data_IF_679198933944
#
_entry.id   IF_679198933944
#
_cell.length_a   1.000
_cell.length_b   1.000
_cell.length_c   1.000
_cell.angle_alpha   90.00
_cell.angle_beta   90.00
_cell.angle_gamma   90.00
#
_symmetry.space_group_name_H-M   'P 1'
#
loop_
_entity.id
_entity.type
_entity.pdbx_description
1 polymer ?
#
# COMPACT_ATOMS: atom_id res chain seq x y z
N UNK A 1 61.49 14.85 2.92
CA UNK A 1 60.66 14.51 3.94
C UNK A 1 59.42 15.70 4.44
N UNK A 2 59.20 16.39 3.32
CA UNK A 2 58.16 17.18 3.89
C UNK A 2 56.63 16.73 2.83
N UNK A 3 56.78 16.23 1.79
CA UNK A 3 56.14 16.11 0.53
C UNK A 3 54.81 14.93 0.84
N UNK A 4 55.23 13.94 1.48
CA UNK A 4 54.54 12.97 2.48
C UNK A 4 53.60 13.23 3.54
N UNK A 5 53.57 14.58 4.04
CA UNK A 5 52.72 15.32 4.69
C UNK A 5 51.75 16.11 4.60
N UNK A 6 51.94 16.51 3.29
CA UNK A 6 51.32 17.83 2.52
C UNK A 6 50.10 16.49 1.53
N UNK A 7 50.54 15.37 1.44
CA UNK A 7 49.78 14.52 0.75
C UNK A 7 48.95 13.84 1.67
N UNK A 8 48.91 13.51 2.69
CA UNK A 8 48.05 13.18 3.88
C UNK A 8 47.08 14.30 4.54
N UNK A 9 47.63 15.44 4.33
CA UNK A 9 46.25 16.52 4.42
C UNK A 9 45.98 16.82 3.13
N UNK A 10 46.07 16.49 1.78
CA UNK A 10 44.77 16.10 0.36
C UNK A 10 44.17 15.18 0.98
N UNK A 11 44.28 14.22 1.46
CA UNK A 11 43.31 13.21 1.65
C UNK A 11 42.55 13.31 2.77
N UNK A 12 43.58 14.28 3.58
CA UNK A 12 41.84 14.59 4.66
C UNK A 12 40.87 15.71 4.24
N UNK A 13 40.89 16.13 3.33
CA UNK A 13 40.49 17.59 2.36
C UNK A 13 39.62 16.75 1.80
N UNK A 14 39.11 15.53 1.35
CA UNK A 14 38.10 14.63 0.03
C UNK A 14 36.96 14.28 1.20
N UNK A 15 37.20 13.88 2.46
CA UNK A 15 35.98 13.75 3.13
C UNK A 15 34.97 15.29 3.44
N UNK A 16 34.04 15.21 2.04
CA UNK A 16 32.48 16.53 2.53
C UNK A 16 31.55 15.87 3.08
N UNK A 17 32.26 15.75 4.62
CA UNK A 17 30.76 14.54 5.37
C UNK A 17 29.40 15.68 4.99
N UNK A 18 28.66 14.89 4.50
CA UNK A 18 27.69 15.33 3.94
C UNK A 18 26.55 15.32 5.28
N UNK A 19 26.56 16.52 6.57
CA UNK A 19 25.98 16.14 7.67
C UNK A 19 24.20 16.04 6.91
N UNK A 20 23.39 15.50 7.32
CA UNK A 20 22.21 14.93 6.97
C UNK A 20 21.35 16.25 7.53
N UNK A 21 20.58 16.84 6.25
CA UNK A 21 19.76 17.47 6.90
C UNK A 21 18.24 17.15 6.56
N UNK A 22 17.81 17.24 8.05
CA UNK A 22 16.04 16.79 8.05
C UNK A 22 14.95 17.84 7.94
N UNK A 23 14.06 17.46 7.28
CA UNK A 23 12.81 18.75 7.06
C UNK A 23 12.26 19.32 8.52
N UNK A 24 12.15 20.12 8.62
CA UNK A 24 11.82 21.09 10.52
C UNK A 24 11.01 22.01 9.75
N UNK A 25 9.91 21.83 8.75
CA UNK A 25 9.18 23.16 8.00
C UNK A 25 7.70 23.08 9.42
N UNK A 26 7.93 24.28 10.29
CA UNK A 26 7.39 24.24 11.48
C UNK A 26 5.19 24.53 11.55
N UNK A 27 4.87 24.18 10.11
CA UNK A 27 3.58 24.07 9.78
C UNK A 27 2.86 22.85 9.72
N UNK A 28 3.20 22.09 9.08
CA UNK A 28 2.97 20.16 8.72
C UNK A 28 4.21 19.20 9.32
N UNK A 29 4.35 19.38 10.16
CA UNK A 29 5.61 18.33 10.62
C UNK A 29 4.36 16.73 10.54
N UNK A 30 5.16 16.07 9.91
CA UNK A 30 4.57 14.60 10.09
C UNK A 30 5.59 13.66 9.95
N UNK A 31 5.35 12.45 10.46
CA UNK A 31 5.86 11.70 10.88
C UNK A 31 6.25 10.87 9.43
N UNK A 32 5.66 10.63 8.73
CA UNK A 32 6.11 10.17 7.20
C UNK A 32 7.11 10.89 6.72
N UNK A 33 6.98 12.48 6.20
CA UNK A 33 7.46 13.31 5.42
C UNK A 33 9.47 13.18 6.27
N UNK A 34 9.39 12.87 7.74
CA UNK A 34 10.30 13.07 8.17
C UNK A 34 11.47 11.71 7.47
N UNK A 35 10.73 10.84 7.81
CA UNK A 35 11.27 9.21 7.73
C UNK A 35 11.52 9.20 6.77
N UNK A 36 10.80 9.53 5.40
CA UNK A 36 11.54 9.02 4.64
C UNK A 36 13.06 10.08 3.90
N UNK A 37 13.49 10.63 4.38
CA UNK A 37 14.30 11.43 4.43
C UNK A 37 15.37 10.74 4.77
N UNK A 38 16.88 10.01 3.81
CA UNK A 38 17.53 9.51 4.59
C UNK A 38 18.07 10.29 5.94
N UNK A 39 18.70 9.17 6.91
CA UNK A 39 19.25 9.37 8.32
C UNK A 39 18.33 10.20 9.23
N UNK A 40 17.25 10.41 8.85
CA UNK A 40 16.34 11.65 9.71
C UNK A 40 15.24 10.28 10.31
N UNK A 41 14.82 10.30 11.84
CA UNK A 41 13.98 9.80 12.51
C UNK A 41 12.98 10.87 12.87
N UNK A 42 11.53 10.41 13.49
CA UNK A 42 11.08 11.21 14.18
C UNK A 42 10.64 10.68 15.85
N UNK A 43 10.25 11.74 16.78
CA UNK A 43 10.07 11.34 18.39
C UNK A 43 8.39 11.33 18.66
N UNK A 44 7.97 10.43 18.78
CA UNK A 44 6.26 10.22 19.15
C UNK A 44 6.23 10.72 20.43
N UNK A 45 7.34 11.01 20.98
CA UNK A 45 6.80 10.87 22.40
C UNK A 45 5.87 12.82 22.70
N UNK A 46 5.05 12.12 23.44
CA UNK A 46 4.08 13.39 23.37
C UNK A 46 4.46 15.13 23.76
N UNK A 47 5.05 14.96 24.73
CA UNK A 47 5.90 16.28 25.21
C UNK A 47 7.08 16.84 25.06
N UNK A 48 7.82 15.85 23.95
CA UNK A 48 8.93 16.35 23.35
C UNK A 48 8.48 17.22 22.57
N UNK A 49 7.95 17.70 22.14
CA UNK A 49 7.61 19.01 21.04
C UNK A 49 6.92 20.50 21.57
N UNK A 50 6.22 20.08 23.01
CA UNK A 50 5.45 20.74 23.91
C UNK A 50 6.47 21.69 24.94
N UNK A 51 7.89 22.32 24.40
CA UNK A 51 8.78 23.10 25.25
C UNK A 51 8.88 24.31 24.50
N UNK A 52 8.73 24.37 23.32
CA UNK A 52 9.16 25.27 22.26
C UNK A 52 10.06 24.86 21.05
N UNK A 53 10.03 25.03 19.49
CA UNK A 53 10.81 24.98 18.46
C UNK A 53 11.52 23.59 18.28
N UNK A 54 11.14 22.53 19.03
CA UNK A 54 11.99 21.21 19.48
C UNK A 54 11.21 20.53 18.07
N UNK A 55 11.72 20.30 16.92
CA UNK A 55 11.22 19.37 15.78
C UNK A 55 11.33 18.24 16.30
N UNK A 56 9.74 17.35 15.86
CA UNK A 56 9.87 15.96 15.64
C UNK A 56 10.94 15.29 15.01
N UNK A 57 10.99 15.87 14.09
CA UNK A 57 11.95 15.52 13.39
C UNK A 57 13.62 15.61 13.04
N UNK A 58 14.56 14.88 12.91
CA UNK A 58 15.48 15.25 13.51
C UNK A 58 16.48 14.17 13.12
N UNK A 59 17.85 13.65 13.23
CA UNK A 59 18.51 12.51 13.29
C UNK A 59 18.77 11.78 14.38
N UNK A 60 18.56 10.31 14.34
CA UNK A 60 18.15 9.56 15.75
C UNK A 60 19.35 9.87 16.61
N UNK A 61 20.54 10.36 16.90
CA UNK A 61 21.39 11.33 17.57
C UNK A 61 20.65 12.29 18.54
N UNK A 62 20.73 12.92 17.57
CA UNK A 62 20.60 14.42 17.73
C UNK A 62 19.05 14.25 18.59
N UNK A 63 17.42 13.59 18.35
CA UNK A 63 16.62 12.86 19.27
C UNK A 63 16.88 12.69 20.63
N UNK A 64 17.87 11.63 20.67
CA UNK A 64 18.16 11.03 21.81
C UNK A 64 19.13 12.04 23.22
N UNK A 65 19.91 12.49 22.37
CA UNK A 65 20.31 14.20 23.14
C UNK A 65 19.65 15.10 23.69
N UNK A 66 18.35 15.25 22.94
CA UNK A 66 17.27 16.03 22.90
C UNK A 66 16.19 15.16 24.41
N UNK A 67 16.36 14.47 24.68
CA UNK A 67 15.77 13.30 25.34
C UNK A 67 14.49 12.59 24.63
N UNK A 68 14.32 12.00 23.65
CA UNK A 68 13.18 11.17 23.10
C UNK A 68 13.49 10.14 23.77
N UNK A 69 12.52 9.20 24.15
CA UNK A 69 13.04 7.98 24.54
C UNK A 69 13.29 6.85 23.62
N UNK A 70 13.97 5.93 23.89
CA UNK A 70 14.45 5.50 22.68
C UNK A 70 13.24 4.36 21.80
N UNK A 71 12.15 3.83 22.29
CA UNK A 71 10.82 3.38 22.32
C UNK A 71 10.31 4.39 21.32
N UNK A 72 10.49 5.45 21.67
CA UNK A 72 9.62 6.55 21.06
C UNK A 72 10.02 7.08 19.90
N UNK A 73 11.07 6.72 19.84
CA UNK A 73 11.87 7.41 17.93
C UNK A 73 11.34 6.53 17.18
N UNK A 74 10.80 6.31 15.66
CA UNK A 74 10.65 6.30 14.33
C UNK A 74 11.67 6.35 13.56
N UNK A 75 12.13 5.30 13.09
CA UNK A 75 12.84 5.35 11.75
C UNK A 75 12.83 4.45 10.44
N UNK A 76 13.12 4.70 9.32
CA UNK A 76 12.96 4.20 8.48
C UNK A 76 14.16 3.07 8.41
N UNK A 77 15.50 3.68 8.44
CA UNK A 77 17.06 3.19 8.23
C UNK A 77 17.87 2.93 9.48
N UNK A 78 17.68 2.79 10.71
CA UNK A 78 18.64 2.45 11.29
C UNK A 78 18.93 1.08 11.97
N UNK A 79 20.31 0.87 10.80
CA UNK A 79 20.73 -0.78 11.02
C UNK A 79 21.66 -0.82 12.77
N UNK A 80 21.43 -1.82 13.23
CA UNK A 80 21.96 -2.75 14.09
C UNK A 80 21.99 -2.01 15.79
N UNK A 81 20.91 -1.66 16.48
CA UNK A 81 20.78 -1.76 17.60
C UNK A 81 19.31 -2.10 18.15
N UNK A 82 18.28 -1.87 17.41
CA UNK A 82 16.81 -1.84 18.17
C UNK A 82 16.39 -3.28 16.70
N UNK A 83 16.53 -4.23 16.88
CA UNK A 83 15.37 -5.34 15.78
C UNK A 83 14.20 -4.30 15.10
N UNK A 84 14.20 -3.84 14.25
CA UNK A 84 13.13 -3.01 13.23
C UNK A 84 12.89 -3.95 12.33
N UNK A 85 11.70 -4.78 13.59
CA UNK A 85 11.33 -6.11 13.22
C UNK A 85 9.95 -5.86 11.79
N UNK A 86 10.66 -6.97 10.83
CA UNK A 86 9.80 -7.14 9.75
C UNK A 86 8.38 -7.09 10.22
N UNK A 87 7.55 -6.15 9.93
CA UNK A 87 5.84 -6.76 10.49
C UNK A 87 5.03 -7.21 9.76
N UNK A 88 4.09 -7.67 10.60
CA UNK A 88 3.26 -9.28 9.64
C UNK A 88 1.86 -7.92 8.61
N UNK A 89 2.30 -6.83 9.71
CA UNK A 89 0.75 -5.78 8.74
C UNK A 89 1.76 -5.22 7.64
N UNK A 90 3.00 -5.67 7.20
CA UNK A 90 3.41 -5.10 5.85
C UNK A 90 3.91 -6.67 5.17
N UNK A 91 3.27 -7.83 5.61
CA UNK A 91 3.36 -9.07 5.40
C UNK A 91 5.36 -9.50 4.96
N UNK A 92 5.53 -9.24 6.19
CA UNK A 92 7.02 -9.49 6.00
C UNK A 92 8.20 -8.75 5.21
N UNK A 93 7.37 -8.20 4.63
CA UNK A 93 8.42 -7.25 3.34
C UNK A 93 8.36 -5.86 3.73
N UNK A 94 8.83 -5.45 4.67
CA UNK A 94 9.18 -4.10 5.13
C UNK A 94 8.73 -3.67 6.66
N UNK A 95 8.90 -2.59 7.42
CA UNK A 95 8.71 -2.22 8.61
C UNK A 95 7.14 -1.34 8.97
N UNK A 96 6.86 -1.58 9.56
CA UNK A 96 5.36 -0.46 9.96
C UNK A 96 6.27 0.39 11.17
N UNK A 97 5.62 1.47 10.72
CA UNK A 97 6.38 3.14 11.07
C UNK A 97 4.75 4.13 10.72
N UNK A 98 5.00 5.10 11.29
CA UNK A 98 4.38 6.32 11.07
C UNK A 98 2.92 5.99 10.32
N UNK A 99 2.38 5.08 10.86
CA UNK A 99 0.73 4.23 10.17
C UNK A 99 1.44 4.29 8.86
N UNK A 100 1.94 3.73 8.33
CA UNK A 100 2.67 2.54 7.09
C UNK A 100 3.87 2.08 7.07
N UNK A 101 3.75 0.82 6.06
CA UNK A 101 4.77 0.64 5.59
C UNK A 101 6.18 1.02 4.97
N UNK A 102 7.29 0.80 5.59
CA UNK A 102 8.15 1.26 4.50
C UNK A 102 8.92 -0.31 4.06
N UNK A 103 8.57 -0.17 2.70
CA UNK A 103 8.84 -1.47 1.94
C UNK A 103 10.49 -2.26 2.06
N UNK A 104 10.70 -3.38 1.97
CA UNK A 104 12.10 -3.57 1.74
C UNK A 104 12.27 -3.37 0.43
N UNK A 105 13.74 -3.53 -0.35
CA UNK A 105 13.82 -3.40 -1.60
C UNK A 105 13.28 -4.47 -2.31
N UNK A 106 12.57 -3.84 -3.82
CA UNK A 106 11.40 -4.82 -4.58
C UNK A 106 10.54 -4.93 -4.23
N UNK A 107 10.08 -4.50 -2.79
CA UNK A 107 8.30 -4.58 -2.70
C UNK A 107 7.86 -3.18 -2.40
N UNK A 108 6.19 -3.13 -2.78
CA UNK A 108 5.35 -2.08 -3.29
C UNK A 108 4.40 -2.57 -3.09
N UNK A 109 3.01 -1.57 -2.53
CA UNK A 109 2.08 -1.68 -2.32
C UNK A 109 1.90 -1.00 -0.86
N UNK A 110 0.88 -0.43 -0.40
CA UNK A 110 0.59 0.13 0.84
C UNK A 110 0.78 -0.56 2.28
N UNK A 111 0.90 -1.68 1.81
CA UNK A 111 1.37 -2.95 3.01
C UNK A 111 2.75 -4.01 2.45
N UNK A 112 3.53 -3.61 1.17
CA UNK A 112 4.58 -4.37 0.90
C UNK A 112 3.78 -5.86 0.55
N UNK A 113 2.53 -5.56 0.08
CA UNK A 113 1.99 -6.83 -0.62
C UNK A 113 2.34 -7.50 -2.23
N UNK A 114 2.93 -6.42 -2.69
CA UNK A 114 3.26 -6.84 -4.17
C UNK A 114 4.81 -6.87 -4.09
N UNK A 115 5.63 -7.98 -4.64
CA UNK A 115 7.18 -7.82 -5.72
C UNK A 115 7.06 -7.44 -6.59
N UNK A 116 8.03 -6.25 -6.84
CA UNK A 116 8.75 -5.75 -8.48
C UNK A 116 9.36 -6.83 -9.03
N UNK A 117 9.01 -7.75 -9.98
CA UNK A 117 10.40 -8.10 -11.33
C UNK A 117 10.60 -7.04 -12.06
N UNK A 118 12.12 -6.92 -12.13
CA UNK A 118 13.30 -6.59 -12.63
C UNK A 118 12.84 -5.77 -13.89
N UNK A 119 12.13 -6.64 -14.97
CA UNK A 119 11.89 -6.46 -16.60
C UNK A 119 10.96 -5.64 -16.72
N UNK A 120 9.48 -5.13 -16.08
CA UNK A 120 8.49 -4.28 -16.38
C UNK A 120 7.91 -4.09 -15.11
N UNK A 121 7.25 -2.94 -14.73
CA UNK A 121 5.75 -2.33 -13.82
C UNK A 121 6.49 -0.91 -12.89
N UNK A 122 6.36 -0.19 -13.29
CA UNK A 122 5.66 0.97 -11.97
C UNK A 122 4.60 0.58 -11.81
N UNK A 123 4.50 1.37 -10.63
CA UNK A 123 2.83 1.10 -10.46
C UNK A 123 1.75 1.38 -11.62
N UNK A 124 1.81 2.26 -12.02
CA UNK A 124 0.52 2.62 -13.35
C UNK A 124 0.59 1.78 -14.64
N UNK A 125 1.65 1.06 -14.71
CA UNK A 125 1.70 0.09 -15.29
C UNK A 125 0.85 -1.41 -14.74
N UNK A 126 0.93 -1.73 -13.75
CA UNK A 126 0.46 -2.40 -12.87
C UNK A 126 -1.00 -2.40 -12.79
N UNK A 127 -1.56 -1.07 -12.87
CA UNK A 127 -2.76 -0.54 -12.44
C UNK A 127 -3.57 -1.17 -13.78
N UNK A 128 -2.61 -0.93 -15.36
CA UNK A 128 -3.66 -1.36 -16.77
C UNK A 128 -3.47 -2.68 -16.67
N UNK A 129 -3.23 -3.76 -15.72
CA UNK A 129 -3.81 -5.04 -15.44
C UNK A 129 -5.07 -5.30 -15.07
N UNK A 130 -5.60 -4.11 -14.12
CA UNK A 130 -6.86 -4.29 -14.25
C UNK A 130 -7.89 -3.75 -14.77
N UNK A 131 -7.57 -3.46 -15.92
CA UNK A 131 -8.51 -2.52 -16.78
C UNK A 131 -8.79 -3.86 -17.65
N UNK A 132 -10.22 -3.43 -17.82
CA UNK A 132 -11.18 -4.97 -19.08
C UNK A 132 -10.94 -4.32 -20.26
N UNK A 133 -10.47 -3.18 -20.43
CA UNK A 133 -10.50 -2.60 -21.87
C UNK A 133 -9.49 -1.46 -22.04
N UNK A 134 -8.61 -1.25 -22.74
CA UNK A 134 -7.38 -0.15 -22.90
C UNK A 134 -8.32 0.92 -22.57
N UNK A 135 -9.22 1.42 -23.23
CA UNK A 135 -9.97 2.59 -22.81
C UNK A 135 -9.75 3.44 -21.33
N UNK A 136 -9.58 4.34 -20.93
CA UNK A 136 -9.02 4.90 -19.36
C UNK A 136 -10.44 5.36 -19.17
N UNK A 137 -11.66 5.89 -19.59
CA UNK A 137 -12.90 5.51 -18.93
C UNK A 137 -13.73 5.04 -18.23
N UNK A 138 -13.22 3.65 -18.53
CA UNK A 138 -14.12 2.79 -17.50
C UNK A 138 -12.84 2.56 -15.95
N UNK A 139 -13.45 2.53 -15.12
CA UNK A 139 -13.17 2.33 -13.54
C UNK A 139 -12.50 0.51 -13.75
N UNK A 140 -11.00 0.92 -12.82
CA UNK A 140 -10.47 -0.35 -12.71
C UNK A 140 -10.88 -1.06 -12.25
N UNK A 141 -11.00 -2.37 -12.07
CA UNK A 141 -11.90 -3.86 -11.72
C UNK A 141 -13.56 -3.36 -11.68
N UNK A 142 -13.80 -3.05 -13.02
CA UNK A 142 -15.42 -2.46 -13.59
C UNK A 142 -15.64 -1.57 -12.34
N UNK A 143 -15.10 -0.83 -11.43
CA UNK A 143 -15.81 -0.33 -10.18
C UNK A 143 -16.24 -1.00 -8.85
N UNK A 144 -16.19 -2.32 -9.37
CA UNK A 144 -16.79 -3.54 -7.89
C UNK A 144 -15.51 -4.09 -7.27
N UNK A 145 -14.32 -3.63 -7.47
CA UNK A 145 -12.95 -4.44 -6.50
C UNK A 145 -12.15 -3.05 -6.54
N UNK A 146 -10.85 -3.70 -6.04
CA UNK A 146 -9.63 -2.52 -5.92
C UNK A 146 -8.14 -3.69 -6.33
N UNK A 147 -7.74 -2.89 -7.34
CA UNK A 147 -6.57 -3.59 -7.79
C UNK A 147 -5.31 -3.33 -7.17
N UNK A 148 -5.08 -4.86 -6.40
CA UNK A 148 -3.57 -5.45 -6.11
C UNK A 148 -2.73 -5.76 -6.95
N UNK A 149 -1.84 -5.18 -6.86
CA UNK A 149 -0.35 -6.08 -7.61
C UNK A 149 -0.64 -6.32 -9.06
N UNK A 150 -2.06 -5.98 -9.86
CA UNK A 150 -2.33 -5.79 -11.21
C UNK A 150 -3.35 -6.97 -11.37
N UNK A 151 -4.21 -7.53 -10.15
CA UNK A 151 -5.30 -8.30 -10.28
C UNK A 151 -6.28 -7.82 -9.60
N UNK A 152 -7.27 -8.09 -9.50
CA UNK A 152 -8.41 -7.42 -8.87
C UNK A 152 -8.90 -7.83 -7.71
N UNK A 153 -9.20 -7.71 -6.71
CA UNK A 153 -9.58 -8.20 -5.61
C UNK A 153 -11.30 -7.30 -5.26
N UNK A 154 -11.77 -7.77 -5.69
CA UNK A 154 -13.20 -7.91 -5.69
C UNK A 154 -13.88 -7.56 -4.42
N UNK A 155 -14.74 -6.24 -4.21
CA UNK A 155 -15.54 -5.69 -2.72
C UNK A 155 -16.59 -7.25 -2.62
N UNK A 156 -16.29 -7.18 -1.32
CA UNK A 156 -17.38 -7.90 -0.15
C UNK A 156 -18.47 -7.26 0.11
N UNK A 157 -20.05 -7.41 -0.12
CA UNK A 157 -21.45 -7.09 0.12
C UNK A 157 -21.38 -7.36 1.02
N UNK A 158 -22.20 -6.88 1.93
CA UNK A 158 -22.85 -7.07 3.66
C UNK A 158 -23.57 -7.98 3.79
N UNK A 159 -24.00 -8.93 2.66
CA UNK A 159 -24.96 -10.41 2.38
C UNK A 159 -23.32 -10.93 1.74
N UNK A 160 -23.02 -11.89 2.16
CA UNK A 160 -22.11 -12.87 1.96
C UNK A 160 -22.87 -13.83 0.49
N UNK A 161 -23.86 -14.16 0.01
CA UNK A 161 -23.82 -14.97 -0.47
C UNK A 161 -24.32 -13.98 -2.08
N UNK A 162 -23.88 -12.41 -1.64
CA UNK A 162 -24.11 -11.56 -3.41
C UNK A 162 -22.38 -11.59 -3.11
N UNK A 163 -21.82 -11.43 -4.29
CA UNK A 163 -20.82 -11.86 -4.79
C UNK A 163 -19.97 -11.37 -5.96
N UNK A 164 -19.27 -10.13 -6.19
CA UNK A 164 -18.81 -9.95 -7.58
C UNK A 164 -17.65 -10.87 -8.27
N UNK A 165 -18.02 -11.23 -9.12
CA UNK A 165 -16.22 -12.23 -9.35
C UNK A 165 -16.21 -11.83 -10.73
N UNK A 166 -15.39 -12.64 -11.88
CA UNK A 166 -14.55 -12.24 -12.73
C UNK A 166 -13.27 -11.59 -12.41
N UNK A 167 -12.37 -11.66 -13.85
CA UNK A 167 -11.03 -11.20 -13.47
C UNK A 167 -11.08 -9.99 -13.67
N UNK A 168 -11.81 -9.14 -13.33
CA UNK A 168 -12.01 -7.69 -13.67
C UNK A 168 -13.10 -6.99 -12.46
N UNK A 169 -13.59 -7.85 -12.01
CA UNK A 169 -15.11 -8.17 -11.21
C UNK A 169 -16.41 -7.51 -11.99
N UNK A 170 -16.24 -7.91 -12.96
CA UNK A 170 -16.68 -7.60 -13.75
C UNK A 170 -18.32 -8.33 -14.22
N UNK A 171 -18.37 -9.34 -13.36
CA UNK A 171 -19.65 -10.09 -13.26
C UNK A 171 -20.35 -9.91 -11.69
N UNK A 172 -21.42 -9.98 -11.45
CA UNK A 172 -21.89 -10.76 -10.19
C UNK A 172 -23.11 -11.80 -10.10
N UNK A 173 -23.60 -12.13 -8.84
CA UNK A 173 -24.88 -13.01 -8.81
C UNK A 173 -26.15 -12.83 -8.51
N UNK A 174 -26.51 -11.20 -8.67
CA UNK A 174 -27.90 -10.24 -8.17
C UNK A 174 -28.13 -9.68 -8.85
N UNK A 175 -27.78 -9.36 -9.95
CA UNK A 175 -28.61 -8.57 -10.84
C UNK A 175 -28.69 -8.46 -12.17
N UNK A 176 -29.65 -10.28 -12.13
CA UNK A 176 -30.10 -10.91 -12.98
C UNK A 176 -31.47 -10.51 -12.67
N UNK A 177 -32.30 -10.67 -14.29
CA UNK A 177 -33.74 -10.74 -14.57
C UNK A 177 -34.79 -11.44 -13.90
N UNK A 178 -35.40 -10.51 -13.34
CA UNK A 178 -36.56 -11.20 -12.34
C UNK A 178 -37.53 -11.50 -12.49
N UNK A 179 -38.17 -12.38 -12.17
CA UNK A 179 -40.07 -12.64 -12.31
C UNK A 179 -40.51 -12.60 -10.79
N UNK A 180 -42.07 -12.40 -10.67
CA UNK A 180 -42.14 -12.29 -9.24
C UNK A 180 -42.02 -11.66 -7.98
N UNK A 181 -40.68 -10.72 -8.47
CA UNK A 181 -39.37 -10.31 -7.67
C UNK A 181 -38.29 -11.41 -6.79
N UNK A 182 -38.70 -12.80 -7.72
CA UNK A 182 -37.24 -13.47 -7.22
C UNK A 182 -36.40 -13.69 -8.14
N UNK A 183 -34.69 -13.93 -8.22
CA UNK A 183 -34.20 -13.62 -9.11
C UNK A 183 -34.12 -15.00 -9.66
N UNK A 184 -34.14 -14.86 -11.06
CA UNK A 184 -33.92 -16.10 -11.72
C UNK A 184 -35.41 -17.13 -11.43
N UNK A 185 -36.52 -16.65 -10.83
CA UNK A 185 -37.97 -17.22 -10.08
C UNK A 185 -37.45 -18.03 -9.30
N UNK A 186 -36.38 -18.11 -8.73
CA UNK A 186 -35.75 -19.20 -7.53
C UNK A 186 -35.82 -20.78 -8.54
N UNK A 187 -35.72 -20.75 -9.86
CA UNK A 187 -35.27 -21.87 -10.70
C UNK A 187 -34.01 -22.22 -11.53
N UNK A 188 -33.30 -21.62 -10.87
CA UNK A 188 -32.18 -20.84 -11.63
C UNK A 188 -30.92 -20.82 -10.67
N UNK A 189 -29.71 -20.53 -11.33
CA UNK A 189 -28.41 -19.21 -10.89
C UNK A 189 -28.23 -18.11 -11.37
N UNK A 190 -28.01 -17.25 -11.03
CA UNK A 190 -27.58 -16.14 -11.67
C UNK A 190 -26.29 -15.79 -11.77
N UNK A 191 -25.63 -16.00 -13.16
CA UNK A 191 -24.40 -16.01 -14.07
C UNK A 191 -24.48 -14.81 -14.58
N UNK A 192 -23.51 -13.79 -13.95
CA UNK A 192 -23.22 -12.28 -14.63
C UNK A 192 -24.59 -11.92 -15.83
N UNK A 193 -25.79 -11.48 -14.83
CA UNK A 193 -26.52 -10.76 -15.78
C UNK A 193 -27.55 -12.03 -16.17
N UNK A 194 -26.96 -13.16 -16.81
CA UNK A 194 -27.93 -14.17 -17.24
C UNK A 194 -28.40 -15.22 -16.14
N UNK A 195 -29.98 -15.32 -16.34
CA UNK A 195 -30.52 -16.77 -15.68
C UNK A 195 -29.83 -17.79 -16.39
N UNK A 196 -28.98 -18.89 -15.63
CA UNK A 196 -29.06 -20.51 -16.13
C UNK A 196 -29.92 -21.42 -15.13
N UNK A 197 -30.86 -21.37 -16.13
CA UNK A 197 -32.21 -22.18 -15.56
C UNK A 197 -31.94 -24.02 -14.99
N UNK A 198 -32.92 -24.19 -14.07
CA UNK A 198 -32.57 -25.56 -14.03
C UNK A 198 -32.87 -26.56 -14.43
N UNK A 199 -33.03 -27.83 -14.92
CA UNK A 199 -33.61 -28.77 -15.85
C UNK A 199 -35.36 -28.76 -15.48
N UNK A 200 -35.63 -28.38 -16.77
CA UNK A 200 -37.08 -28.09 -16.97
C UNK A 200 -37.98 -26.72 -17.03
N UNK A 201 -36.88 -25.96 -16.78
CA UNK A 201 -37.09 -24.66 -16.84
C UNK A 201 -36.52 -23.63 -18.10
N UNK A 202 -37.31 -22.66 -18.40
CA UNK A 202 -36.69 -21.47 -19.58
C UNK A 202 -37.60 -20.45 -19.39
N UNK A 203 -36.87 -19.37 -20.48
CA UNK A 203 -36.90 -17.97 -20.47
C UNK A 203 -36.16 -17.03 -19.12
N UNK A 204 -36.09 -15.76 -20.02
CA UNK A 204 -35.07 -14.76 -19.59
C UNK A 204 -35.17 -14.96 -17.70
N UNK A 205 -35.80 -15.49 -17.13
CA UNK A 205 -35.75 -15.66 -15.72
C UNK A 205 -36.12 -16.67 -15.50
N UNK A 206 -36.14 -17.58 -15.71
CA UNK A 206 -36.21 -19.12 -15.84
C UNK A 206 -38.21 -19.47 -15.22
N UNK A 207 -39.00 -18.57 -15.70
CA UNK A 207 -40.58 -18.23 -15.45
C UNK A 207 -41.41 -19.38 -15.79
N UNK A 208 -40.57 -19.79 -17.11
CA UNK A 208 -41.64 -20.71 -17.91
C UNK A 208 -41.19 -22.19 -17.49
N UNK A 209 -41.90 -23.00 -17.63
CA UNK A 209 -41.67 -24.69 -17.57
C UNK A 209 -41.00 -25.16 -18.89
N UNK A 210 -40.41 -25.66 -19.03
CA UNK A 210 -39.37 -26.80 -20.40
C UNK A 210 -40.41 -27.80 -20.98
N UNK A 211 -41.31 -28.27 -21.40
CA UNK A 211 -42.13 -29.43 -21.75
C UNK A 211 -41.85 -29.71 -22.83
#
# INVERSE_FOLDING_TARGET
MFIWLVSLALIFFLTADSTPVCPHETTNERCSTCINSNLCAWCKAKNFASGGNSSRCDTYERLLERGCPIDMIEHSKLNNTTTASRSERCHFHGIWACDGCHCDEGFIGKYCECQIDSTTNTTAEMDKLCMINEDTTQPLCSGNGVCVCGRCQCMRRPNAKEIFYGRFCECDNFNCPRSRRLICSDHGHCDCGTCICEIGWKGPACELPDH
#
